data_IF_138619718414
#
_entry.id   IF_138619718414
#
_cell.length_a   1.000
_cell.length_b   1.000
_cell.length_c   1.000
_cell.angle_alpha   90.00
_cell.angle_beta   90.00
_cell.angle_gamma   90.00
#
_symmetry.space_group_name_H-M   'P 1'
#
loop_
_entity.id
_entity.type
_entity.pdbx_description
1 polymer ?
#
# COMPACT_ATOMS: atom_id res chain seq x y z
N UNK A 1 -0.11 -16.30 -8.18
CA UNK A 1 0.40 -15.05 -7.64
C UNK A 1 1.43 -16.13 -6.27
N UNK A 2 2.10 -15.82 -6.68
CA UNK A 2 3.62 -15.69 -5.44
C UNK A 2 4.10 -14.84 -4.88
N UNK A 3 3.81 -14.74 -3.27
CA UNK A 3 3.86 -13.61 -2.19
C UNK A 3 5.51 -13.78 -2.51
N UNK A 4 6.12 -12.83 -2.83
CA UNK A 4 7.91 -12.44 -2.77
C UNK A 4 8.41 -11.98 -1.19
N UNK A 5 7.46 -10.92 -0.52
CA UNK A 5 7.80 -9.93 0.32
C UNK A 5 6.26 -9.43 1.09
N UNK A 6 6.69 -9.39 2.35
CA UNK A 6 5.79 -8.48 2.99
C UNK A 6 6.49 -7.67 4.20
N UNK A 7 6.21 -6.13 4.07
CA UNK A 7 6.30 -5.30 4.86
C UNK A 7 5.26 -4.27 4.90
N UNK A 8 5.81 -4.06 6.34
CA UNK A 8 5.06 -3.11 7.57
C UNK A 8 5.42 -1.89 6.66
N UNK A 9 4.76 -0.59 6.37
CA UNK A 9 5.60 -0.05 5.95
C UNK A 9 5.14 1.76 6.67
N UNK A 10 5.70 3.12 7.03
CA UNK A 10 5.32 3.87 7.67
C UNK A 10 4.91 3.58 9.48
N UNK A 11 5.95 2.96 9.49
CA UNK A 11 5.96 2.28 11.02
C UNK A 11 6.31 3.68 12.40
N UNK A 12 5.66 4.12 12.95
CA UNK A 12 6.25 5.56 14.10
C UNK A 12 7.10 4.81 14.93
N UNK A 13 8.49 5.15 14.80
CA UNK A 13 9.97 4.70 15.82
C UNK A 13 9.83 5.43 17.14
N UNK A 14 8.43 6.17 17.24
CA UNK A 14 8.41 6.30 18.76
C UNK A 14 7.20 5.82 19.41
N UNK A 15 7.57 5.87 20.72
CA UNK A 15 6.38 5.13 21.11
C UNK A 15 6.41 6.50 22.75
N UNK A 16 4.90 7.02 22.64
CA UNK A 16 4.78 7.79 23.87
C UNK A 16 3.85 7.47 25.21
N UNK A 17 4.65 7.66 26.15
CA UNK A 17 4.01 6.88 27.69
C UNK A 17 2.31 7.83 27.42
N UNK A 18 2.17 8.69 27.24
CA UNK A 18 0.65 9.76 27.12
C UNK A 18 0.55 9.97 25.51
N UNK A 19 -0.79 9.15 25.58
CA UNK A 19 -1.33 9.41 24.53
C UNK A 19 -1.63 11.07 23.98
N UNK A 20 -1.22 11.14 22.86
CA UNK A 20 -1.17 12.62 22.57
C UNK A 20 -1.95 12.46 20.98
N UNK A 21 -3.04 13.65 21.11
CA UNK A 21 -4.15 13.40 20.39
C UNK A 21 -3.38 14.27 18.75
N UNK A 22 -2.43 14.70 18.89
CA UNK A 22 -2.16 15.18 17.61
C UNK A 22 -0.51 14.86 17.27
N UNK A 23 0.19 14.03 17.71
CA UNK A 23 1.33 13.67 16.91
C UNK A 23 1.43 12.71 16.38
N UNK A 24 1.25 13.77 14.45
CA UNK A 24 1.54 12.99 13.32
C UNK A 24 3.09 12.63 13.52
N UNK A 25 3.59 11.91 12.72
CA UNK A 25 4.61 11.49 13.09
C UNK A 25 5.51 12.66 11.53
N UNK A 26 6.71 12.34 11.65
CA UNK A 26 7.32 13.51 10.42
C UNK A 26 7.59 12.10 9.66
N UNK A 27 8.24 11.82 8.29
CA UNK A 27 8.75 10.90 7.39
C UNK A 27 10.00 10.82 7.98
N UNK A 28 10.98 11.19 8.93
CA UNK A 28 12.18 10.44 9.27
C UNK A 28 11.60 9.86 10.30
N UNK A 29 10.60 10.37 10.85
CA UNK A 29 10.14 9.04 12.56
C UNK A 29 9.78 8.11 11.68
N UNK A 30 9.49 7.75 10.97
CA UNK A 30 9.01 6.25 10.27
C UNK A 30 10.24 5.26 9.88
N UNK A 31 9.67 4.24 10.33
CA UNK A 31 10.55 3.15 9.70
C UNK A 31 9.79 2.46 8.85
N UNK A 32 10.22 0.64 8.26
CA UNK A 32 10.05 -0.05 7.62
C UNK A 32 10.12 -1.32 8.41
N UNK A 33 9.36 -2.79 8.57
CA UNK A 33 9.48 -3.90 9.41
C UNK A 33 9.21 -4.78 7.89
N UNK A 34 10.18 -5.41 8.08
CA UNK A 34 10.30 -6.66 6.88
C UNK A 34 10.11 -8.26 7.60
N UNK A 35 9.17 -8.83 7.10
CA UNK A 35 9.11 -10.18 7.42
C UNK A 35 9.60 -11.37 6.28
N UNK A 36 10.20 -12.52 7.25
CA UNK A 36 10.79 -13.39 6.02
C UNK A 36 9.45 -14.23 6.03
N UNK A 37 8.77 -14.17 6.77
CA UNK A 37 7.84 -15.34 6.32
C UNK A 37 6.58 -14.40 6.15
N UNK A 38 6.01 -14.82 4.68
CA UNK A 38 4.94 -14.40 3.95
C UNK A 38 3.21 -14.61 4.31
N UNK A 39 3.13 -15.75 5.19
CA UNK A 39 1.49 -16.41 5.82
C UNK A 39 1.15 -16.10 6.54
N UNK A 40 2.10 -15.56 7.92
CA UNK A 40 1.45 -15.75 9.13
C UNK A 40 2.36 -14.61 9.87
N UNK A 41 2.01 -13.96 9.79
CA UNK A 41 3.12 -12.60 10.49
C UNK A 41 2.37 -11.50 11.79
N UNK A 42 3.09 -11.34 13.02
CA UNK A 42 2.45 -10.65 14.17
C UNK A 42 3.93 -9.75 14.24
N UNK A 43 3.09 -7.96 14.22
CA UNK A 43 3.61 -7.24 14.29
C UNK A 43 3.41 -6.10 15.68
N UNK A 44 4.64 -5.71 16.49
CA UNK A 44 4.01 -4.63 17.45
C UNK A 44 4.61 -3.55 17.07
N UNK A 45 3.77 -2.75 17.02
CA UNK A 45 3.81 -1.00 16.48
C UNK A 45 3.76 -0.40 17.74
N UNK A 46 3.99 0.95 17.93
CA UNK A 46 4.08 2.08 18.28
C UNK A 46 1.92 2.79 17.25
N UNK A 47 1.19 3.02 18.24
CA UNK A 47 0.66 4.44 17.41
C UNK A 47 0.94 5.32 16.40
N UNK A 48 0.47 5.19 15.30
CA UNK A 48 0.63 6.27 14.03
C UNK A 48 -0.51 6.95 13.79
N UNK A 49 -0.51 8.48 14.25
CA UNK A 49 -2.33 9.26 14.39
C UNK A 49 -1.71 10.00 13.19
N UNK A 50 -1.93 9.30 11.57
CA UNK A 50 -1.77 9.94 10.55
C UNK A 50 -2.74 11.03 10.03
N UNK A 51 -4.04 10.60 10.29
CA UNK A 51 -5.55 11.17 10.49
C UNK A 51 -6.48 10.44 9.61
N UNK A 52 -7.35 11.03 8.59
CA UNK A 52 -8.42 10.88 7.85
C UNK A 52 -8.38 11.39 6.95
N UNK A 53 -8.95 11.25 5.18
CA UNK A 53 -9.52 11.95 4.60
C UNK A 53 -10.66 11.46 4.17
N UNK A 54 -11.87 12.10 3.53
CA UNK A 54 -13.28 12.28 2.69
C UNK A 54 -12.99 11.23 2.06
N UNK A 55 -12.83 9.65 2.73
CA UNK A 55 -13.46 8.65 1.75
C UNK A 55 -14.31 7.96 2.39
N UNK A 56 -15.73 7.20 1.06
CA UNK A 56 -16.12 6.49 1.75
C UNK A 56 -16.31 5.17 1.02
N UNK A 57 -15.31 4.62 0.60
CA UNK A 57 -15.18 3.23 -0.46
C UNK A 57 -13.84 2.87 -0.16
N UNK A 58 -13.69 1.45 0.31
CA UNK A 58 -12.43 1.34 0.90
C UNK A 58 -11.40 0.93 -0.35
N UNK A 59 -11.94 0.78 -1.37
CA UNK A 59 -11.19 0.72 -2.80
C UNK A 59 -10.22 2.14 -2.98
N UNK A 60 -10.40 3.17 -2.28
CA UNK A 60 -10.39 4.34 -2.38
C UNK A 60 -9.38 4.58 -1.57
N UNK A 61 -8.84 3.62 -1.04
CA UNK A 61 -7.48 3.55 0.56
C UNK A 61 -6.03 2.89 -0.61
N UNK A 62 -5.80 3.93 -1.01
CA UNK A 62 -4.37 3.95 -2.10
C UNK A 62 -4.25 4.97 -1.60
N UNK A 63 -2.52 4.99 -2.08
CA UNK A 63 -1.21 6.05 -1.93
C UNK A 63 -1.75 7.49 -1.99
N UNK A 64 -2.06 7.37 -3.35
CA UNK A 64 -2.66 9.02 -3.65
C UNK A 64 -3.64 9.41 -2.74
N UNK A 65 -4.91 8.80 -1.87
CA UNK A 65 -6.17 9.36 -1.43
C UNK A 65 -5.77 8.68 0.37
N UNK A 66 -4.61 8.44 0.74
CA UNK A 66 -4.06 7.94 2.47
C UNK A 66 -3.07 9.09 2.78
N UNK A 67 -3.29 9.47 3.51
CA UNK A 67 -2.23 10.05 4.59
C UNK A 67 -0.64 9.81 4.13
N UNK A 68 0.24 10.98 3.77
CA UNK A 68 1.55 10.12 3.58
C UNK A 68 2.33 9.29 4.54
N UNK A 69 2.20 9.81 6.06
CA UNK A 69 2.66 9.25 7.31
C UNK A 69 1.58 7.69 7.61
N UNK A 70 0.46 7.60 6.58
CA UNK A 70 -0.37 6.66 6.86
C UNK A 70 0.28 5.17 7.01
N UNK A 71 0.39 4.17 8.41
CA UNK A 71 0.74 3.00 7.84
C UNK A 71 0.38 2.19 7.30
N UNK A 72 0.96 1.26 6.20
CA UNK A 72 0.32 -0.09 5.31
C UNK A 72 0.79 -1.19 5.32
N UNK A 73 0.30 -1.79 5.06
CA UNK A 73 1.06 -3.55 4.62
C UNK A 73 1.09 -3.31 3.27
N UNK A 74 2.72 -3.35 2.69
CA UNK A 74 2.99 -3.79 1.24
C UNK A 74 3.13 -5.42 1.08
N UNK A 75 2.36 -5.50 0.64
CA UNK A 75 2.68 -6.80 -0.13
C UNK A 75 3.04 -7.44 -1.43
N UNK A 76 4.40 -8.01 -1.95
CA UNK A 76 4.86 -7.81 -3.60
C UNK A 76 4.87 -9.53 -3.81
N UNK A 77 4.55 -9.45 -4.82
CA UNK A 77 4.44 -10.82 -5.40
C UNK A 77 4.99 -10.61 -7.32
N UNK A 78 4.73 -12.15 -7.54
CA UNK A 78 4.69 -12.11 -9.01
C UNK A 78 3.26 -13.11 -9.08
N UNK A 79 2.57 -12.26 -10.02
CA UNK A 79 1.61 -12.80 -10.41
C UNK A 79 1.76 -13.26 -12.30
N UNK A 80 1.06 -14.44 -12.35
CA UNK A 80 1.49 -15.20 -14.21
C UNK A 80 -0.11 -15.43 -14.45
N UNK A 81 -1.09 -14.59 -15.36
CA UNK A 81 -1.90 -14.96 -15.36
C UNK A 81 -1.65 -16.55 -16.19
N UNK A 82 -3.06 -16.97 -16.74
CA UNK A 82 -2.84 -18.50 -17.40
C UNK A 82 -2.40 -18.15 -18.53
N UNK A 83 -2.31 -17.29 -19.64
CA UNK A 83 -1.47 -17.08 -21.05
C UNK A 83 -0.97 -16.13 -21.08
N UNK A 84 -0.29 -15.58 -20.19
CA UNK A 84 1.11 -14.42 -20.19
C UNK A 84 2.02 -14.83 -19.31
N UNK A 85 3.06 -13.44 -19.63
CA UNK A 85 4.23 -13.63 -19.31
C UNK A 85 3.83 -13.35 -17.78
N UNK A 86 5.08 -13.65 -16.65
CA UNK A 86 4.87 -13.00 -15.19
C UNK A 86 5.38 -11.56 -15.02
N UNK A 87 4.45 -11.12 -13.98
CA UNK A 87 4.57 -9.69 -13.87
C UNK A 87 4.80 -9.61 -12.13
N UNK A 88 5.42 -8.44 -11.95
CA UNK A 88 5.72 -8.13 -10.37
C UNK A 88 4.69 -7.45 -9.64
N UNK A 89 3.94 -7.50 -8.88
CA UNK A 89 2.93 -7.01 -8.65
C UNK A 89 2.73 -6.49 -7.36
N UNK A 90 2.02 -5.40 -6.68
CA UNK A 90 2.34 -4.64 -5.39
C UNK A 90 0.93 -4.58 -4.66
N UNK A 91 0.35 -5.04 -3.89
CA UNK A 91 -1.02 -4.75 -2.78
C UNK A 91 -0.34 -3.97 -1.78
N UNK A 92 -1.01 -2.72 -1.66
CA UNK A 92 -1.16 -2.12 -0.70
C UNK A 92 -2.30 -1.93 -0.23
N UNK A 93 -1.90 -2.33 1.44
CA UNK A 93 -3.30 -2.34 2.34
C UNK A 93 -3.11 -1.27 3.58
N UNK A 94 -3.70 -0.22 3.48
CA UNK A 94 -3.61 0.93 4.75
C UNK A 94 -4.33 0.67 5.91
N UNK A 95 -3.87 0.72 7.38
CA UNK A 95 -4.29 0.11 8.53
C UNK A 95 -5.53 2.08 8.73
N UNK A 96 -6.05 1.38 9.89
CA UNK A 96 -6.99 2.35 10.34
C UNK A 96 -8.06 1.87 11.80
N UNK A 97 -8.23 2.49 12.54
CA UNK A 97 -8.77 1.83 13.59
C UNK A 97 -10.29 1.97 13.73
N UNK A 98 -11.11 2.67 13.06
CA UNK A 98 -12.59 2.50 12.47
C UNK A 98 -12.84 1.35 11.88
N UNK A 99 -14.36 1.14 11.83
CA UNK A 99 -15.12 0.67 10.34
C UNK A 99 -15.50 2.03 9.77
N UNK A 100 -14.05 2.76 9.22
CA UNK A 100 -14.59 3.93 8.19
C UNK A 100 -13.67 3.65 7.43
N UNK A 101 -14.11 3.74 6.03
CA UNK A 101 -12.92 4.31 4.97
C UNK A 101 -12.22 5.27 4.64
N UNK A 102 -12.48 6.03 5.52
CA UNK A 102 -11.86 7.31 6.17
C UNK A 102 -10.74 7.71 7.51
N UNK A 103 -10.94 6.82 8.22
CA UNK A 103 -9.35 6.58 9.17
C UNK A 103 -8.58 5.94 8.75
N UNK A 104 -7.43 6.38 8.91
CA UNK A 104 -5.50 5.87 8.99
C UNK A 104 -4.92 5.97 9.96
N UNK A 105 -5.59 6.09 11.39
CA UNK A 105 -4.93 5.82 12.46
C UNK A 105 -4.74 4.58 13.05
N UNK A 106 -3.64 4.37 13.25
CA UNK A 106 -3.27 3.15 14.21
C UNK A 106 -2.89 3.67 15.58
N UNK A 107 -3.86 3.04 16.12
CA UNK A 107 -4.83 3.42 17.57
C UNK A 107 -3.65 2.10 18.80
N UNK A 108 -2.77 2.65 19.67
CA UNK A 108 -2.60 2.19 21.14
C UNK A 108 -3.46 0.77 21.23
N UNK A 109 -2.93 -0.33 22.02
CA UNK A 109 -3.91 -1.20 22.87
C UNK A 109 -5.41 -1.94 21.87
N UNK A 110 -5.04 -1.88 20.16
CA UNK A 110 -5.58 -2.16 19.36
C UNK A 110 -5.06 -3.20 18.46
N UNK A 111 -5.74 -4.14 18.12
CA UNK A 111 -5.54 -5.55 17.08
C UNK A 111 -6.30 -5.51 16.20
N UNK A 112 -5.00 -5.00 15.02
CA UNK A 112 -5.68 -5.16 13.79
C UNK A 112 -5.21 -6.74 13.28
N UNK A 113 -6.28 -7.31 13.01
CA UNK A 113 -6.30 -8.36 12.02
C UNK A 113 -6.52 -7.93 10.38
N UNK A 114 -5.72 -8.33 9.45
CA UNK A 114 -5.69 -8.42 8.20
C UNK A 114 -5.69 -9.80 7.26
N UNK A 115 -6.39 -9.85 6.63
CA UNK A 115 -6.76 -11.29 6.13
C UNK A 115 -6.54 -11.10 4.76
N UNK A 116 -5.33 -10.78 4.03
CA UNK A 116 -5.50 -10.61 2.71
C UNK A 116 -5.72 -12.15 2.26
N UNK A 117 -6.70 -12.03 0.87
CA UNK A 117 -6.68 -13.04 -0.17
C UNK A 117 -6.86 -12.40 -1.76
N UNK A 118 -5.60 -12.65 -1.96
CA UNK A 118 -5.16 -12.09 -3.30
C UNK A 118 -5.48 -13.43 -4.79
N UNK A 119 -6.77 -12.86 -5.28
CA UNK A 119 -7.20 -13.64 -6.10
C UNK A 119 -6.67 -13.65 -7.88
N UNK A 120 -6.23 -12.51 -8.09
CA UNK A 120 -6.20 -12.15 -9.44
C UNK A 120 -5.42 -10.52 -9.65
N UNK A 121 -5.23 -9.82 -10.29
CA UNK A 121 -4.72 -8.26 -10.54
C UNK A 121 -5.73 -7.40 -11.34
N UNK A 122 -6.97 -6.95 -10.51
CA UNK A 122 -7.56 -6.06 -10.52
C UNK A 122 -7.07 -4.35 -11.05
N UNK A 123 -6.32 -4.25 -11.77
CA UNK A 123 -6.34 -3.06 -12.71
C UNK A 123 -6.72 -1.60 -12.05
N UNK A 124 -8.41 -1.82 -11.94
CA UNK A 124 -9.14 -0.79 -11.58
C UNK A 124 -8.97 -0.67 -9.44
N UNK A 125 -8.57 -1.30 -9.41
CA UNK A 125 -8.64 -1.32 -7.92
C UNK A 125 -6.83 -0.33 -7.47
N UNK A 126 -7.03 0.71 -6.96
CA UNK A 126 -5.98 1.60 -6.83
C UNK A 126 -4.95 0.97 -5.90
N UNK A 127 -5.30 -0.20 -4.79
CA UNK A 127 -4.63 -0.87 -3.74
C UNK A 127 -3.55 -1.55 -4.77
N UNK A 128 -3.67 -1.68 -5.93
CA UNK A 128 -3.31 -2.84 -6.72
C UNK A 128 -1.82 -1.89 -7.80
N UNK A 129 -0.33 -2.32 -7.59
CA UNK A 129 0.53 -1.58 -8.19
C UNK A 129 0.74 -2.65 -9.13
N UNK A 130 1.27 -2.33 -10.32
CA UNK A 130 1.67 -3.35 -11.67
C UNK A 130 3.09 -2.61 -11.77
N UNK A 131 4.42 -3.45 -11.57
CA UNK A 131 5.94 -2.94 -12.37
C UNK A 131 6.25 -1.63 -10.98
N UNK A 132 5.55 -1.46 -9.97
CA UNK A 132 5.90 -0.13 -9.12
C UNK A 132 6.91 -0.41 -8.41
N UNK A 133 7.58 0.02 -7.70
CA UNK A 133 8.44 -0.14 -6.81
C UNK A 133 8.21 1.27 -5.39
N UNK A 134 7.37 0.30 -4.55
CA UNK A 134 6.84 1.59 -3.66
C UNK A 134 7.87 1.72 -2.41
N UNK A 135 8.91 1.07 -2.08
CA UNK A 135 9.55 1.39 -1.29
C UNK A 135 10.87 1.90 -1.73
N UNK A 136 10.86 2.31 -2.94
CA UNK A 136 12.05 3.78 -2.85
C UNK A 136 11.25 4.64 -2.32
N UNK A 137 11.71 5.75 -1.26
CA UNK A 137 11.28 6.92 -1.88
C UNK A 137 11.91 8.12 -2.27
N UNK A 138 11.67 8.50 -3.29
CA UNK A 138 12.18 9.36 -3.95
C UNK A 138 11.94 9.39 -5.47
N UNK A 139 11.96 8.26 -5.90
CA UNK A 139 12.81 7.86 -7.50
C UNK A 139 10.92 7.03 -8.24
N UNK A 140 9.94 7.54 -8.88
CA UNK A 140 8.83 6.69 -9.44
C UNK A 140 9.32 6.56 -10.53
N UNK A 141 9.79 5.03 -11.30
CA UNK A 141 9.94 5.22 -12.49
C UNK A 141 8.40 3.95 -13.17
N UNK A 142 7.55 4.58 -13.43
CA UNK A 142 6.36 3.97 -13.78
C UNK A 142 6.62 3.69 -15.24
N UNK A 143 7.25 2.32 -15.23
CA UNK A 143 7.25 1.56 -16.43
C UNK A 143 6.19 0.68 -17.25
N UNK A 144 5.27 1.10 -16.76
CA UNK A 144 4.08 0.51 -17.65
C UNK A 144 2.39 0.97 -17.33
N UNK A 145 1.84 1.90 -17.97
CA UNK A 145 0.24 2.05 -17.79
C UNK A 145 -0.69 0.88 -18.33
N UNK A 146 -1.44 0.25 -17.94
CA UNK A 146 -2.55 -0.09 -18.42
C UNK A 146 -3.39 0.54 -18.76
N UNK A 147 -4.20 0.61 -19.45
CA UNK A 147 -5.48 1.72 -19.52
C UNK A 147 -6.59 0.58 -19.95
N UNK A 148 -7.49 0.27 -19.45
CA UNK A 148 -8.81 -0.80 -19.95
C UNK A 148 -9.27 0.44 -20.99
N UNK A 149 -9.47 0.48 -21.78
CA UNK A 149 -10.54 0.88 -22.73
C UNK A 149 -11.96 0.27 -22.44
N UNK A 150 -12.97 1.01 -23.14
CA UNK A 150 -14.56 1.02 -22.84
C UNK A 150 -14.72 -0.69 -23.87
N UNK A 151 -14.23 -1.14 -24.64
CA UNK A 151 -14.31 -2.32 -25.35
C UNK A 151 -13.93 -3.02 -24.01
N UNK A 152 -14.94 -4.16 -24.09
CA UNK A 152 -15.07 -5.41 -22.69
C UNK A 152 -14.06 -6.41 -23.24
N UNK A 153 -12.47 -6.76 -22.15
CA UNK A 153 -11.47 -7.79 -22.59
C UNK A 153 -10.51 -6.80 -23.41
N UNK A 154 -10.30 -5.97 -23.78
CA UNK A 154 -9.54 -5.23 -24.60
C UNK A 154 -8.52 -4.64 -23.73
N UNK A 155 -7.08 -5.13 -23.96
CA UNK A 155 -6.11 -4.09 -22.77
C UNK A 155 -5.04 -3.46 -23.65
N UNK A 156 -4.77 -2.51 -23.26
CA UNK A 156 -3.67 -1.97 -24.27
C UNK A 156 -2.39 -1.46 -23.84
N UNK A 157 -1.49 -1.77 -24.15
CA UNK A 157 -0.66 -1.00 -23.68
C UNK A 157 -0.01 0.44 -24.29
N UNK A 158 0.48 0.88 -23.08
CA UNK A 158 1.11 2.34 -23.40
C UNK A 158 1.86 2.70 -23.18
N UNK A 159 3.42 3.12 -23.99
CA UNK A 159 4.68 3.49 -23.59
C UNK A 159 4.73 5.18 -23.26
N UNK A 160 4.64 5.50 -21.96
CA UNK A 160 4.68 6.81 -21.61
C UNK A 160 6.42 6.93 -21.41
N UNK A 161 7.18 8.16 -22.50
CA UNK A 161 8.35 8.76 -22.40
C UNK A 161 7.93 9.42 -21.78
N UNK A 162 8.28 9.80 -20.37
CA UNK A 162 8.48 11.36 -19.26
C UNK A 162 10.17 11.78 -19.77
N UNK A 163 10.02 12.59 -20.63
CA UNK A 163 11.25 13.82 -20.86
C UNK A 163 11.49 14.57 -19.79
N UNK A 164 12.30 14.07 -18.43
CA UNK A 164 12.64 15.37 -17.97
C UNK A 164 13.47 16.58 -18.52
N UNK A 165 12.91 17.80 -18.87
CA UNK A 165 13.77 18.60 -18.64
C UNK A 165 15.17 18.99 -17.38
N UNK A 166 15.78 18.40 -17.70
CA UNK A 166 17.07 18.87 -16.93
C UNK A 166 17.29 20.00 -17.32
#
# INVERSE_FOLDING_TARGET
FTVTSVRLMNVAKKLYYVESATTVPTAAELTTYTSDNTKSITWYIPENKAGSNALTNWKDRYEGNAPATATYILIEGSYTPQNGTARDVSYAIYLGAGNSAADFNVVRNTKYTVNAAIKGTDMNDGRVLIGRDLSAAGTQTANCYVVKTTDANKWYRFKATIRGNG
#
